data_IF_636703309074
#
_entry.id   IF_636703309074
#
_cell.length_a   1.000
_cell.length_b   1.000
_cell.length_c   1.000
_cell.angle_alpha   90.00
_cell.angle_beta   90.00
_cell.angle_gamma   90.00
#
_symmetry.space_group_name_H-M   'P 1'
#
loop_
_entity.id
_entity.type
_entity.pdbx_description
1 polymer ?
#
# COMPACT_ATOMS: atom_id res chain seq x y z
N UNK A 1 -3.17 0.50 -20.05
CA UNK A 1 -2.69 -0.22 -18.74
C UNK A 1 -3.55 -1.01 -18.54
N UNK A 2 -3.34 -2.26 -18.15
CA UNK A 2 -4.59 -3.17 -17.12
C UNK A 2 -4.90 -2.44 -15.81
N UNK A 3 -6.13 -2.76 -15.46
CA UNK A 3 -6.25 -2.21 -14.36
C UNK A 3 -5.53 -2.24 -13.08
N UNK A 4 -5.19 -3.47 -12.87
CA UNK A 4 -4.28 -4.22 -11.80
C UNK A 4 -3.16 -3.60 -12.33
N UNK A 5 -2.12 -3.39 -13.03
CA UNK A 5 -1.13 -2.54 -13.55
C UNK A 5 -1.04 -1.48 -13.09
N UNK A 6 -2.10 -0.30 -13.07
CA UNK A 6 -1.97 0.59 -13.02
C UNK A 6 -2.26 1.37 -11.82
N UNK A 7 -3.28 -0.04 -11.18
CA UNK A 7 -3.26 -0.06 -9.23
C UNK A 7 -1.75 -0.25 -8.52
N UNK A 8 -1.29 -1.03 -9.22
CA UNK A 8 0.67 -1.53 -8.76
C UNK A 8 1.07 0.28 -8.66
N UNK A 9 1.00 0.86 -9.87
CA UNK A 9 1.49 2.03 -9.95
C UNK A 9 1.38 2.96 -8.35
N UNK A 10 0.22 2.87 -8.39
CA UNK A 10 -0.56 3.17 -6.97
C UNK A 10 0.06 3.30 -5.76
N UNK A 11 0.11 1.68 -5.50
CA UNK A 11 0.50 1.59 -4.50
C UNK A 11 2.19 1.74 -3.95
N UNK A 12 3.25 1.67 -5.09
CA UNK A 12 4.37 1.99 -4.88
C UNK A 12 4.00 3.63 -4.62
N UNK A 13 3.39 4.21 -5.43
CA UNK A 13 3.00 6.17 -5.15
C UNK A 13 2.91 6.19 -3.76
N UNK A 14 2.19 5.46 -3.04
CA UNK A 14 1.67 5.68 -1.31
C UNK A 14 2.91 5.08 -0.46
N UNK A 15 3.74 3.74 -1.09
CA UNK A 15 5.08 3.45 -0.14
C UNK A 15 6.01 5.17 -0.29
N UNK A 16 6.16 5.39 -1.34
CA UNK A 16 7.52 6.33 -1.24
C UNK A 16 6.75 7.42 -0.68
N UNK A 17 5.49 7.91 -0.72
CA UNK A 17 5.17 9.35 -0.37
C UNK A 17 5.26 10.49 -1.53
N UNK A 18 5.23 9.88 -2.50
CA UNK A 18 5.53 11.08 -3.77
C UNK A 18 5.04 10.44 -5.51
N UNK A 19 4.48 11.58 -5.74
CA UNK A 19 3.48 11.30 -6.67
C UNK A 19 5.08 10.47 -8.03
N UNK A 20 4.71 9.37 -8.80
CA UNK A 20 5.75 9.05 -9.38
C UNK A 20 6.31 9.89 -10.61
N UNK A 21 5.12 10.70 -10.99
CA UNK A 21 5.60 11.89 -12.05
C UNK A 21 7.03 12.66 -11.42
N UNK A 22 6.77 12.85 -10.14
CA UNK A 22 7.77 13.73 -9.73
C UNK A 22 8.71 13.00 -9.43
N UNK A 23 9.42 11.83 -9.16
CA UNK A 23 10.37 10.98 -9.05
C UNK A 23 11.24 11.20 -10.36
N UNK A 24 10.36 11.02 -11.65
CA UNK A 24 10.85 10.83 -13.03
C UNK A 24 11.23 12.08 -13.56
N UNK A 25 11.14 13.06 -12.67
CA UNK A 25 12.02 14.04 -13.28
C UNK A 25 13.36 14.32 -12.45
N UNK A 26 13.34 13.90 -11.34
CA UNK A 26 14.40 13.72 -10.30
C UNK A 26 15.67 13.08 -10.81
N UNK A 27 15.56 12.01 -11.03
CA UNK A 27 16.66 10.86 -11.64
C UNK A 27 16.70 10.65 -12.97
N UNK A 28 17.84 10.48 -13.35
CA UNK A 28 18.49 10.38 -14.65
C UNK A 28 17.44 9.06 -15.09
N UNK A 29 16.68 9.23 -16.17
CA UNK A 29 16.12 8.29 -17.08
C UNK A 29 15.33 7.09 -16.62
N UNK A 30 15.57 6.54 -15.28
CA UNK A 30 14.98 5.53 -14.98
C UNK A 30 13.23 5.94 -14.37
N UNK A 31 12.49 4.62 -14.84
CA UNK A 31 11.12 4.84 -14.50
C UNK A 31 10.84 4.16 -12.93
N UNK A 32 9.99 5.38 -11.81
CA UNK A 32 9.92 5.13 -10.67
C UNK A 32 9.45 4.15 -10.50
N UNK A 33 9.09 3.06 -11.41
CA UNK A 33 8.38 1.74 -11.33
C UNK A 33 9.47 1.05 -11.43
N UNK A 34 10.84 1.08 -12.48
CA UNK A 34 12.07 0.25 -12.62
C UNK A 34 13.05 0.28 -11.15
N UNK A 35 12.45 1.63 -10.72
CA UNK A 35 13.42 2.03 -9.51
C UNK A 35 13.23 1.38 -7.84
N UNK A 36 11.55 1.10 -8.40
CA UNK A 36 11.04 0.51 -7.17
C UNK A 36 11.51 -1.09 -7.17
N UNK A 37 11.59 -1.93 -8.62
CA UNK A 37 11.39 -3.27 -8.87
C UNK A 37 13.36 -3.40 -8.90
N UNK A 38 14.00 -2.54 -8.94
CA UNK A 38 15.55 -2.85 -8.50
C UNK A 38 15.33 -2.55 -6.63
N UNK A 39 14.88 -1.45 -6.70
CA UNK A 39 15.37 -2.00 -4.92
C UNK A 39 14.62 -3.02 -4.08
N UNK A 40 13.53 -3.08 -4.76
CA UNK A 40 13.17 -4.78 -4.18
C UNK A 40 13.87 -5.78 -4.50
N UNK A 41 14.47 -6.37 -5.47
CA UNK A 41 15.44 -7.38 -5.95
C UNK A 41 17.26 -6.93 -5.61
N UNK A 42 17.62 -5.60 -4.98
CA UNK A 42 18.68 -5.28 -4.04
C UNK A 42 18.23 -5.32 -2.56
N UNK A 43 17.47 -5.68 -2.01
CA UNK A 43 17.06 -5.93 -1.18
C UNK A 43 17.17 -4.78 -0.40
N UNK A 44 16.78 -3.59 -1.18
CA UNK A 44 16.58 -1.80 -0.12
C UNK A 44 15.68 -1.63 -0.43
N UNK A 45 14.12 -1.91 0.08
CA UNK A 45 12.93 -1.43 -0.14
C UNK A 45 13.05 -0.41 0.90
N UNK A 46 13.32 -0.66 2.27
CA UNK A 46 13.05 1.04 2.87
C UNK A 46 13.95 2.02 3.15
N UNK A 47 15.17 1.97 2.05
CA UNK A 47 15.48 2.99 1.38
C UNK A 47 15.16 4.20 0.89
N UNK A 48 13.62 3.27 0.29
CA UNK A 48 12.57 3.89 -0.78
C UNK A 48 11.25 4.65 -0.52
N UNK A 49 11.34 3.74 0.91
CA UNK A 49 10.01 3.68 1.37
C UNK A 49 9.98 5.47 2.35
N UNK A 50 8.62 6.46 2.23
CA UNK A 50 8.43 7.77 2.99
C UNK A 50 9.14 7.11 4.21
N UNK A 51 9.16 7.95 5.06
CA UNK A 51 9.71 8.17 6.50
C UNK A 51 8.14 8.39 7.17
N UNK A 52 7.11 8.96 6.84
CA UNK A 52 5.91 8.70 7.90
C UNK A 52 5.81 7.34 7.78
N UNK A 53 5.56 6.11 6.44
CA UNK A 53 5.01 4.81 6.09
C UNK A 53 6.04 4.26 6.78
N UNK A 54 6.72 4.34 7.27
CA UNK A 54 8.30 3.56 7.55
C UNK A 54 8.09 3.89 9.11
N UNK A 55 7.38 5.11 9.89
CA UNK A 55 7.67 5.44 11.36
C UNK A 55 6.10 4.87 11.90
N UNK A 56 4.86 4.55 10.93
CA UNK A 56 3.79 4.28 11.31
C UNK A 56 3.55 3.06 10.83
N UNK A 57 3.85 2.28 10.25
CA UNK A 57 3.23 1.10 9.72
C UNK A 57 5.03 0.31 10.12
N UNK A 58 4.34 -1.07 10.43
CA UNK A 58 5.23 -2.07 10.73
C UNK A 58 5.72 -2.78 9.71
N UNK A 59 6.83 -3.21 9.60
CA UNK A 59 8.05 -3.74 8.77
C UNK A 59 7.68 -4.80 7.74
N UNK A 60 6.92 -6.09 8.49
CA UNK A 60 6.23 -6.83 8.08
C UNK A 60 4.94 -6.47 7.08
N UNK A 61 4.23 -5.74 7.56
CA UNK A 61 3.51 -5.07 6.75
C UNK A 61 3.88 -4.13 5.54
N UNK A 62 4.34 -3.33 5.67
CA UNK A 62 5.28 -2.98 4.72
C UNK A 62 5.65 -3.67 3.43
N UNK A 63 6.47 -4.52 3.77
CA UNK A 63 7.19 -5.81 3.03
C UNK A 63 5.96 -6.64 2.48
N UNK A 64 4.91 -6.67 2.80
CA UNK A 64 3.92 -7.66 2.24
C UNK A 64 3.55 -6.64 1.31
N UNK A 65 3.07 -5.38 1.37
CA UNK A 65 2.55 -4.37 0.79
C UNK A 65 3.25 -3.94 -0.45
N UNK A 66 4.52 -4.34 -0.29
CA UNK A 66 5.73 -4.23 -1.71
C UNK A 66 5.70 -5.04 -2.60
N UNK A 67 5.89 -6.58 -1.70
CA UNK A 67 5.42 -7.88 -2.80
C UNK A 67 4.22 -8.06 -3.86
N UNK A 68 3.10 -7.43 -2.87
CA UNK A 68 1.86 -7.26 -3.33
C UNK A 68 1.95 -5.91 -4.79
N UNK A 69 2.73 -5.51 -4.32
CA UNK A 69 2.60 -4.08 -5.63
C UNK A 69 3.67 -4.66 -6.93
N UNK A 70 4.58 -4.82 -6.19
CA UNK A 70 5.47 -6.08 -7.15
C UNK A 70 4.94 -7.11 -8.00
N UNK A 71 4.13 -7.76 -7.38
CA UNK A 71 3.40 -8.99 -8.30
C UNK A 71 2.33 -8.13 -9.61
N UNK A 72 1.60 -7.16 -8.72
CA UNK A 72 0.66 -5.67 -9.86
C UNK A 72 1.55 -5.37 -10.69
N UNK A 73 2.59 -5.20 -10.42
CA UNK A 73 3.43 -4.25 -11.56
C UNK A 73 4.53 -5.53 -12.75
N UNK A 74 3.99 -6.68 -12.26
CA UNK A 74 4.69 -7.39 -13.36
C UNK A 74 4.43 -7.15 -14.46
N UNK A 75 5.60 -7.39 -15.35
CA UNK A 75 5.53 -7.31 -17.56
C UNK A 75 4.19 -8.45 -17.52
N UNK A 76 4.86 -9.46 -17.39
CA UNK A 76 4.01 -10.38 -17.71
C UNK A 76 2.58 -10.65 -17.01
N UNK A 77 1.53 -10.16 -18.15
CA UNK A 77 0.23 -9.73 -17.46
C UNK A 77 -0.29 -11.20 -16.64
N UNK A 78 -0.44 -12.61 -17.27
CA UNK A 78 -0.88 -14.00 -16.92
C UNK A 78 -0.22 -14.30 -15.06
N UNK A 79 0.86 -13.07 -15.42
CA UNK A 79 1.53 -13.57 -13.62
C UNK A 79 1.05 -12.26 -12.48
N UNK A 80 0.04 -11.06 -12.96
CA UNK A 80 -0.30 -10.33 -12.08
C UNK A 80 -1.43 -10.75 -11.57
N UNK A 81 -1.56 -10.44 -10.30
CA UNK A 81 -3.31 -10.89 -9.55
C UNK A 81 -4.35 -10.41 -10.02
N UNK A 82 -5.56 -11.41 -9.41
CA UNK A 82 -6.53 -10.72 -10.51
C UNK A 82 -7.04 -9.61 -9.29
N UNK A 83 -8.17 -8.62 -9.54
CA UNK A 83 -7.80 -7.57 -8.67
C UNK A 83 -9.08 -7.60 -7.28
N UNK A 84 -9.43 -8.89 -7.04
CA UNK A 84 -10.06 -9.44 -6.21
C UNK A 84 -8.94 -9.89 -5.20
N UNK A 85 -8.06 -10.62 -5.52
CA UNK A 85 -7.12 -10.61 -4.80
C UNK A 85 -6.70 -9.49 -4.23
N UNK A 86 -6.10 -8.80 -5.29
CA UNK A 86 -5.54 -7.43 -4.73
C UNK A 86 -6.02 -6.98 -3.72
N UNK A 87 -7.49 -6.87 -3.54
CA UNK A 87 -8.30 -5.87 -2.61
C UNK A 87 -7.89 -7.16 -1.15
N UNK A 88 -8.46 -8.57 -1.33
CA UNK A 88 -8.15 -9.17 -0.39
C UNK A 88 -6.74 -9.13 0.47
N UNK A 89 -5.63 -9.03 -0.11
CA UNK A 89 -4.73 -9.07 0.24
C UNK A 89 -4.26 -7.52 1.13
N UNK A 90 -5.03 -6.75 0.45
CA UNK A 90 -5.00 -5.43 1.34
C UNK A 90 -5.59 -5.49 2.20
N UNK A 91 -6.47 -5.94 2.22
CA UNK A 91 -7.76 -6.28 3.59
C UNK A 91 -6.87 -7.04 4.35
N UNK A 92 -6.41 -7.87 4.41
CA UNK A 92 -5.50 -8.98 5.18
C UNK A 92 -4.13 -7.89 5.82
N UNK A 93 -3.29 -7.43 5.21
CA UNK A 93 -2.82 -6.61 5.44
C UNK A 93 -2.61 -5.21 6.45
N UNK A 94 -4.05 -4.63 5.97
CA UNK A 94 -4.67 -3.84 7.16
C UNK A 94 -4.70 -4.41 8.44
N UNK A 95 -5.68 -5.56 8.60
CA UNK A 95 -5.89 -6.04 9.34
C UNK A 95 -4.96 -6.81 10.83
N UNK A 96 -3.88 -6.90 9.73
CA UNK A 96 -2.80 -7.28 10.57
C UNK A 96 -1.87 -6.08 11.50
N UNK A 97 -2.18 -5.23 10.69
CA UNK A 97 -1.63 -3.88 11.53
C UNK A 97 -2.44 -3.37 12.99
N UNK A 98 -4.19 -3.72 12.78
CA UNK A 98 -5.13 -3.10 13.92
C UNK A 98 -4.77 -4.46 15.03
N UNK A 99 -4.35 -5.46 15.16
CA UNK A 99 -4.67 -6.62 15.57
C UNK A 99 -3.07 -6.41 16.75
N UNK A 100 -2.51 -5.16 16.41
CA UNK A 100 -0.95 -5.25 17.34
C UNK A 100 -1.72 -4.21 18.78
N UNK A 101 -2.82 -3.34 18.61
CA UNK A 101 -2.97 -2.77 19.35
C UNK A 101 -4.13 -3.46 20.64
N UNK A 102 -4.98 -4.76 20.40
CA UNK A 102 -6.00 -5.12 21.26
C UNK A 102 -4.95 -6.59 22.00
N UNK A 103 -4.31 -6.47 23.30
CA UNK A 103 -5.06 -7.82 24.08
C UNK A 103 -4.96 -7.30 25.35
N UNK A 104 -6.70 -7.22 25.23
CA UNK A 104 -7.42 -7.24 25.72
C UNK A 104 -8.48 -8.20 25.84
N UNK A 105 -9.25 -9.31 26.07
CA UNK A 105 -9.92 -10.40 25.93
C UNK A 105 -11.43 -10.01 25.82
N UNK A 106 -12.02 -10.58 24.81
CA UNK A 106 -13.36 -10.71 24.71
C UNK A 106 -14.04 -10.82 23.55
N UNK A 107 -14.76 -12.15 23.38
CA UNK A 107 -15.30 -12.60 21.70
C UNK A 107 -16.74 -12.58 22.23
N UNK A 108 -17.37 -11.70 21.77
CA UNK A 108 -18.51 -11.98 20.88
C UNK A 108 -18.64 -11.59 19.18
N UNK A 109 -20.10 -12.69 18.78
CA UNK A 109 -20.48 -13.18 17.68
C UNK A 109 -21.58 -12.25 17.69
N UNK A 110 -21.83 -10.86 16.82
CA UNK A 110 -22.84 -10.28 16.61
C UNK A 110 -22.28 -9.50 15.46
N UNK A 111 -23.41 -10.19 14.42
CA UNK A 111 -23.75 -9.96 13.29
C UNK A 111 -24.11 -8.51 13.54
N UNK A 112 -23.07 -7.51 13.11
CA UNK A 112 -23.62 -5.81 12.93
C UNK A 112 -23.28 -5.17 11.06
N UNK A 113 -24.56 -4.67 10.82
CA UNK A 113 -24.90 -4.30 9.59
C UNK A 113 -24.10 -3.24 9.11
N UNK A 114 -23.51 -3.10 7.74
CA UNK A 114 -22.19 -2.69 7.12
C UNK A 114 -21.87 -0.98 7.01
N UNK A 115 -22.45 -0.34 8.04
CA UNK A 115 -22.68 1.01 7.97
C UNK A 115 -21.79 1.96 8.58
N UNK A 116 -21.11 1.31 9.74
CA UNK A 116 -20.34 2.04 10.27
C UNK A 116 -18.62 2.04 10.13
N UNK A 117 -18.29 1.45 9.10
CA UNK A 117 -16.22 1.51 9.16
C UNK A 117 -16.00 2.54 8.22
N UNK A 118 -17.03 3.30 7.40
CA UNK A 118 -16.82 4.09 6.48
C UNK A 118 -15.93 5.45 6.88
N UNK A 119 -16.37 5.43 8.41
CA UNK A 119 -16.42 6.69 9.01
C UNK A 119 -14.39 6.83 9.13
N UNK A 120 -13.34 5.83 9.66
CA UNK A 120 -12.68 6.38 10.38
C UNK A 120 -11.99 6.67 9.02
N UNK A 121 -11.80 5.45 7.78
CA UNK A 121 -10.93 5.85 6.57
C UNK A 121 -11.47 7.39 6.39
N UNK A 122 -13.06 7.72 5.89
CA UNK A 122 -13.05 9.36 5.36
C UNK A 122 -12.36 9.56 6.17
N UNK A 123 -12.96 9.57 7.61
CA UNK A 123 -11.97 10.68 8.47
C UNK A 123 -10.57 11.26 8.31
N UNK A 124 -9.86 10.03 7.84
CA UNK A 124 -8.58 10.48 7.90
C UNK A 124 -7.84 10.68 6.54
N UNK A 125 -8.57 10.25 5.34
CA UNK A 125 -8.54 10.81 4.41
C UNK A 125 -9.55 12.35 4.07
N UNK A 126 -10.52 12.77 4.97
CA UNK A 126 -11.26 14.18 4.99
C UNK A 126 -9.92 14.89 5.85
N UNK A 127 -9.81 14.52 6.77
CA UNK A 127 -8.58 15.69 7.66
C UNK A 127 -7.50 15.76 6.60
N UNK A 128 -6.63 14.64 6.12
CA UNK A 128 -5.57 14.82 5.19
C UNK A 128 -5.92 15.92 3.91
N UNK A 129 -6.87 15.42 3.73
CA UNK A 129 -7.45 16.77 2.76
C UNK A 129 -8.25 17.88 2.86
N UNK A 130 -8.37 18.26 4.38
CA UNK A 130 -8.34 19.54 4.74
C UNK A 130 -7.67 20.47 5.47
N UNK A 131 -6.25 19.60 5.48
CA UNK A 131 -4.74 20.34 5.81
C UNK A 131 -4.09 20.63 4.42
N UNK A 132 -4.74 20.15 3.59
CA UNK A 132 -3.85 20.85 1.80
C UNK A 132 -5.03 22.15 1.31
N UNK A 133 -5.87 22.60 1.77
CA UNK A 133 -5.99 24.13 1.57
C UNK A 133 -5.50 24.82 1.89
#
# INVERSE_FOLDING_TARGET
>A
MSDVYGFGVVLVEVLIGKKLVSIQRSKQGTSPVTYFMQSMEEKKLFDIVDARVKKEGKKASITEFAELAKRCLNSNAKKRPAMKKVADELEKIRKSEIKASDAHDEQCSEEVEPETLVAPAVELFSSISSELL
#
